data_IF_059084690485
#
_entry.id   IF_059084690485
#
_cell.length_a   1.000
_cell.length_b   1.000
_cell.length_c   1.000
_cell.angle_alpha   90.00
_cell.angle_beta   90.00
_cell.angle_gamma   90.00
#
_symmetry.space_group_name_H-M   'P 1'
#
loop_
_entity.id
_entity.type
_entity.pdbx_description
1 polymer ?
#
# COMPACT_ATOMS: atom_id res chain seq x y z
N UNK A 1 16.47 3.58 10.57
CA UNK A 1 16.02 3.24 10.09
C UNK A 1 14.25 4.11 9.28
N UNK A 2 14.26 3.79 8.46
CA UNK A 2 13.07 4.35 7.48
C UNK A 2 11.39 4.10 8.01
N UNK A 3 10.91 4.81 8.08
CA UNK A 3 8.91 4.18 8.61
C UNK A 3 7.87 4.88 7.67
N UNK A 4 7.23 3.92 7.78
CA UNK A 4 6.08 4.22 6.99
C UNK A 4 4.79 4.59 7.82
N UNK A 5 4.62 5.60 7.37
CA UNK A 5 3.24 6.69 7.94
C UNK A 5 1.71 7.16 7.66
N UNK A 6 1.42 7.62 8.19
CA UNK A 6 0.18 8.35 7.42
C UNK A 6 -0.65 7.08 6.20
N UNK A 7 -0.41 5.87 6.60
CA UNK A 7 -1.37 5.34 5.52
C UNK A 7 -2.82 5.48 5.76
N UNK A 8 -3.57 5.83 4.48
CA UNK A 8 -4.87 5.84 4.19
C UNK A 8 -5.09 5.02 2.91
N UNK A 9 -6.60 4.52 2.61
CA UNK A 9 -7.42 3.58 2.10
C UNK A 9 -8.12 4.57 1.71
N UNK A 10 -8.96 4.58 0.70
CA UNK A 10 -10.37 4.69 0.14
C UNK A 10 -10.66 4.08 -1.13
N UNK A 11 -12.47 4.06 -1.22
CA UNK A 11 -13.00 2.96 -1.98
C UNK A 11 -13.72 4.07 -2.60
N UNK A 12 -13.76 4.01 -4.24
CA UNK A 12 -14.53 4.83 -5.14
C UNK A 12 -15.04 3.55 -6.07
N UNK A 13 -16.43 3.95 -6.46
CA UNK A 13 -16.88 3.52 -7.56
C UNK A 13 -16.11 3.95 -8.82
N UNK A 14 -15.59 2.98 -9.95
CA UNK A 14 -15.16 3.84 -10.80
C UNK A 14 -15.69 4.33 -12.09
N UNK A 15 -15.56 5.56 -11.97
CA UNK A 15 -16.03 6.33 -13.30
C UNK A 15 -15.97 6.21 -14.54
N UNK A 16 -14.81 5.63 -14.90
CA UNK A 16 -14.41 4.93 -16.47
C UNK A 16 -14.99 3.42 -16.67
N UNK A 17 -14.91 2.50 -15.62
CA UNK A 17 -15.31 1.35 -15.68
C UNK A 17 -16.89 1.18 -14.64
N UNK A 18 -18.14 0.86 -15.99
CA UNK A 18 -19.22 0.21 -15.14
C UNK A 18 -18.78 -0.95 -13.83
N UNK A 19 -19.23 -1.26 -13.19
CA UNK A 19 -19.21 -2.45 -12.09
C UNK A 19 -17.85 -2.53 -11.66
N UNK A 20 -16.68 -1.34 -11.20
CA UNK A 20 -15.26 -1.83 -10.82
C UNK A 20 -15.23 -0.52 -9.98
N UNK A 21 -14.48 -0.89 -8.98
CA UNK A 21 -14.69 -0.06 -7.96
C UNK A 21 -13.31 0.59 -8.24
N UNK A 22 -12.27 1.64 -7.96
CA UNK A 22 -11.26 2.13 -7.86
C UNK A 22 -10.89 1.59 -6.68
N UNK A 23 -9.52 1.51 -5.48
CA UNK A 23 -9.15 1.56 -4.39
C UNK A 23 -8.02 2.19 -4.46
N UNK A 24 -8.05 3.56 -3.94
CA UNK A 24 -6.95 3.73 -3.88
C UNK A 24 -5.89 4.04 -2.24
N UNK A 25 -4.86 4.29 -2.34
CA UNK A 25 -4.26 4.18 -1.45
C UNK A 25 -3.15 5.12 -1.42
N UNK A 26 -2.22 5.70 -0.57
CA UNK A 26 -1.17 6.28 0.04
C UNK A 26 -0.76 5.97 1.01
N UNK A 27 0.75 6.59 1.18
CA UNK A 27 1.31 6.41 2.73
C UNK A 27 2.57 7.48 2.85
N UNK A 28 3.06 7.52 3.34
CA UNK A 28 3.94 8.56 3.84
C UNK A 28 5.30 7.64 3.82
N UNK A 29 6.53 7.82 3.29
CA UNK A 29 7.84 6.78 3.75
C UNK A 29 8.88 8.32 4.14
N UNK A 30 8.86 8.23 5.43
CA UNK A 30 10.22 8.82 5.86
C UNK A 30 11.23 7.93 6.01
N UNK A 31 12.34 8.51 5.06
CA UNK A 31 13.66 7.88 5.28
C UNK A 31 14.49 8.20 6.76
N UNK A 32 15.01 7.12 7.53
CA UNK A 32 16.22 7.97 8.51
C UNK A 32 17.41 8.88 8.12
N UNK A 33 17.91 9.85 8.81
CA UNK A 33 19.09 10.77 8.35
C UNK A 33 20.09 9.94 7.55
N UNK A 34 20.62 8.54 8.39
CA UNK A 34 21.08 7.40 7.42
C UNK A 34 21.11 6.80 5.98
N UNK A 35 19.75 6.85 5.99
CA UNK A 35 19.40 6.24 4.76
C UNK A 35 19.07 6.97 3.24
N UNK A 36 19.07 8.43 4.12
CA UNK A 36 18.88 9.65 3.31
C UNK A 36 20.34 9.70 2.65
N UNK A 37 21.77 9.73 3.69
CA UNK A 37 22.84 10.01 3.02
C UNK A 37 23.60 8.90 2.28
N UNK A 38 22.89 7.42 2.61
CA UNK A 38 23.26 6.75 1.91
C UNK A 38 22.82 6.34 0.57
N UNK A 39 21.36 6.91 0.46
CA UNK A 39 20.31 7.43 -0.80
C UNK A 39 19.70 5.93 -1.12
N UNK A 40 19.49 5.12 0.09
CA UNK A 40 18.64 4.07 0.38
C UNK A 40 17.64 3.80 -0.72
N UNK A 41 17.56 2.73 -1.92
CA UNK A 41 16.72 2.00 -2.38
C UNK A 41 15.67 1.47 -1.39
N UNK A 42 14.05 1.52 -1.31
CA UNK A 42 13.01 0.48 -0.92
C UNK A 42 12.88 0.28 -1.59
N UNK A 43 12.35 -0.86 -1.92
CA UNK A 43 11.19 -1.97 -1.89
C UNK A 43 10.54 -2.07 -1.45
N UNK A 44 8.79 -1.75 -1.47
CA UNK A 44 7.53 -1.49 -0.80
C UNK A 44 6.96 -2.17 -1.73
N UNK A 45 5.99 -3.00 -0.82
CA UNK A 45 5.19 -4.02 -1.01
C UNK A 45 3.85 -4.15 -0.68
N UNK A 46 3.08 -3.53 -1.38
CA UNK A 46 0.69 -3.38 -0.82
C UNK A 46 0.42 -4.52 -0.57
N UNK A 47 -0.13 -5.41 0.50
CA UNK A 47 -1.00 -6.05 0.43
C UNK A 47 -2.53 -5.53 0.52
N UNK A 48 -3.46 -5.87 0.08
CA UNK A 48 -4.68 -5.88 0.54
C UNK A 48 -5.33 -6.85 0.72
N UNK A 49 -6.46 -6.78 1.82
CA UNK A 49 -7.15 -7.88 2.55
C UNK A 49 -8.55 -7.45 2.89
N UNK A 50 -9.29 -8.28 2.95
CA UNK A 50 -10.34 -7.75 3.34
C UNK A 50 -11.07 -9.38 4.06
N UNK A 51 -12.48 -9.03 4.83
CA UNK A 51 -12.56 -9.95 5.60
C UNK A 51 -13.32 -11.24 4.74
N UNK A 52 -13.90 -10.77 3.53
CA UNK A 52 -14.80 -11.40 2.48
C UNK A 52 -13.68 -11.77 0.92
N UNK A 53 -12.93 -11.29 1.18
CA UNK A 53 -11.74 -10.73 0.02
C UNK A 53 -10.70 -12.03 0.11
N UNK A 54 -10.98 -12.77 1.03
CA UNK A 54 -9.83 -14.27 1.55
C UNK A 54 -10.60 -15.36 0.88
N UNK A 55 -11.53 -15.38 0.89
CA UNK A 55 -12.28 -16.52 0.23
C UNK A 55 -12.54 -16.56 -1.26
N UNK A 56 -11.93 -15.57 -2.22
CA UNK A 56 -12.29 -14.92 -3.22
C UNK A 56 -10.35 -15.53 -3.69
N UNK A 57 -10.11 -15.99 -4.35
CA UNK A 57 -8.81 -16.38 -5.49
C UNK A 57 -8.39 -15.50 -6.39
N UNK A 58 -8.81 -13.97 -6.37
CA UNK A 58 -9.15 -13.02 -7.32
C UNK A 58 -7.95 -12.04 -6.43
N UNK A 59 -7.91 -12.02 -5.59
CA UNK A 59 -7.74 -10.89 -4.40
C UNK A 59 -6.09 -11.39 -3.47
N UNK A 60 -5.76 -12.68 -3.45
CA UNK A 60 -5.29 -12.91 -2.17
C UNK A 60 -3.53 -13.03 -3.13
N UNK A 61 -3.28 -12.31 -4.48
CA UNK A 61 -2.26 -12.61 -5.14
C UNK A 61 -1.85 -11.20 -5.58
N UNK A 62 -2.36 -9.67 -5.82
CA UNK A 62 -1.82 -9.01 -6.49
C UNK A 62 -1.63 -8.19 -5.50
N UNK A 63 -0.31 -8.24 -5.48
CA UNK A 63 1.12 -7.51 -4.39
C UNK A 63 1.33 -6.63 -4.93
N UNK A 64 0.98 -5.34 -4.95
CA UNK A 64 1.57 -4.05 -5.65
C UNK A 64 3.10 -3.59 -5.48
N UNK A 65 3.71 -3.89 -5.77
CA UNK A 65 5.42 -4.26 -5.53
C UNK A 65 6.36 -2.75 -6.32
N UNK A 66 6.42 -1.64 -5.81
CA UNK A 66 7.39 -0.70 -7.01
C UNK A 66 8.50 -0.65 -5.92
N UNK A 67 9.62 0.46 -6.38
CA UNK A 67 10.76 0.91 -5.58
C UNK A 67 10.65 2.72 -5.78
N UNK A 68 10.86 2.47 -4.21
CA UNK A 68 11.03 4.07 -3.86
C UNK A 68 12.38 4.53 -3.72
N UNK A 69 12.97 5.77 -4.02
CA UNK A 69 14.32 6.08 -4.11
C UNK A 69 14.42 7.43 -3.86
N UNK A 70 15.09 7.45 -2.89
CA UNK A 70 15.87 9.16 -2.48
C UNK A 70 16.88 9.18 -3.33
N UNK A 71 16.69 10.79 -3.77
CA UNK A 71 17.28 11.46 -4.57
C UNK A 71 18.39 12.25 -3.65
N UNK A 72 19.48 12.69 -4.69
CA UNK A 72 20.80 13.65 -3.77
C UNK A 72 20.11 14.90 -3.92
N UNK A 73 18.91 15.03 -4.04
CA UNK A 73 18.92 17.01 -3.62
C UNK A 73 17.21 16.82 -2.78
N UNK A 74 16.89 16.26 -2.47
CA UNK A 74 16.06 16.33 -2.01
C UNK A 74 16.27 16.44 -0.10
N UNK A 75 16.43 16.85 1.07
CA UNK A 75 16.02 16.83 2.52
C UNK A 75 15.41 15.59 2.56
N UNK A 76 15.81 15.50 3.81
CA UNK A 76 15.29 13.81 4.13
C UNK A 76 13.84 14.12 4.76
N UNK A 77 13.19 15.17 3.61
CA UNK A 77 11.95 14.95 3.56
C UNK A 77 10.85 13.75 3.65
N UNK A 78 9.65 13.17 4.10
CA UNK A 78 9.38 12.47 3.45
C UNK A 78 8.61 11.87 2.25
N UNK A 79 8.81 11.04 1.63
CA UNK A 79 8.12 10.54 0.23
C UNK A 79 6.42 10.41 0.40
N UNK A 80 5.91 11.02 -0.13
CA UNK A 80 4.27 10.85 -0.05
C UNK A 80 4.38 9.86 -1.20
N UNK A 81 3.88 8.80 -1.31
CA UNK A 81 3.34 7.71 -2.13
C UNK A 81 2.06 7.30 -2.66
N UNK A 82 0.98 7.73 -3.38
CA UNK A 82 -0.15 7.50 -4.19
C UNK A 82 -0.73 6.59 -5.02
N UNK A 83 -1.48 5.29 -4.84
CA UNK A 83 -1.37 4.54 -6.03
C UNK A 83 -3.00 4.11 -6.36
N UNK A 84 -3.38 3.49 -7.43
CA UNK A 84 -4.58 3.16 -7.23
C UNK A 84 -4.37 1.72 -8.15
N UNK A 85 -5.23 1.06 -8.03
CA UNK A 85 -5.90 -0.68 -8.27
C UNK A 85 -7.40 -0.47 -8.91
N UNK A 86 -7.81 -1.04 -9.74
CA UNK A 86 -9.21 -1.40 -10.30
C UNK A 86 -9.58 -2.79 -9.88
N UNK A 87 -10.57 -2.91 -9.06
CA UNK A 87 -11.05 -4.14 -9.35
C UNK A 87 -12.64 -4.48 -9.32
N UNK A 88 -13.29 -5.48 -9.89
CA UNK A 88 -14.73 -5.65 -9.91
C UNK A 88 -15.28 -5.37 -8.82
N UNK A 89 -16.46 -4.66 -8.93
CA UNK A 89 -17.29 -4.19 -7.23
C UNK A 89 -18.06 -5.10 -6.54
N UNK A 90 -18.13 -5.82 -7.21
CA UNK A 90 -18.78 -7.51 -6.93
C UNK A 90 -17.32 -8.41 -6.05
N UNK A 91 -16.49 -8.18 -6.42
CA UNK A 91 -15.64 -8.49 -5.24
C UNK A 91 -15.16 -8.14 -4.10
N UNK A 92 -16.14 -6.64 -3.69
CA UNK A 92 -16.04 -6.10 -2.83
C UNK A 92 -17.39 -5.95 -2.03
N UNK A 93 -18.26 -7.14 -2.61
CA UNK A 93 -19.54 -6.78 -1.87
C UNK A 93 -20.21 -8.47 -2.43
N UNK A 94 -19.80 -9.49 -1.65
CA UNK A 94 -20.27 -10.56 -1.41
C UNK A 94 -20.68 -10.96 -0.92
N UNK A 95 -21.19 -10.61 0.20
CA UNK A 95 -22.38 -10.37 1.22
C UNK A 95 -23.35 -9.40 1.49
N UNK A 96 -24.43 -9.59 0.64
CA UNK A 96 -25.76 -8.40 0.40
C UNK A 96 -26.18 -7.95 2.07
N UNK A 97 -25.81 -8.50 2.90
CA UNK A 97 -26.14 -8.11 4.29
C UNK A 97 -25.18 -7.72 4.96
N UNK A 98 -23.99 -6.92 5.17
CA UNK A 98 -22.67 -6.48 6.14
C UNK A 98 -21.82 -5.49 5.88
N UNK A 99 -21.10 -4.98 6.60
CA UNK A 99 -20.40 -3.86 6.46
C UNK A 99 -18.89 -4.65 6.43
N UNK A 100 -18.44 -4.42 5.56
CA UNK A 100 -17.24 -5.14 4.80
C UNK A 100 -15.51 -3.99 5.37
N UNK A 101 -15.04 -5.01 5.80
CA UNK A 101 -13.70 -4.19 6.45
C UNK A 101 -12.35 -4.33 4.68
N UNK A 102 -12.05 -3.56 4.57
CA UNK A 102 -10.85 -3.42 3.60
C UNK A 102 -9.83 -2.76 4.02
N UNK A 103 -8.71 -4.03 4.40
CA UNK A 103 -7.14 -3.46 5.13
C UNK A 103 -6.27 -3.49 3.83
N UNK A 104 -5.33 -2.22 4.19
CA UNK A 104 -4.15 -2.20 3.51
C UNK A 104 -3.11 -1.94 4.43
N UNK A 105 -2.00 -3.45 3.44
CA UNK A 105 -0.59 -3.75 5.14
C UNK A 105 0.42 -2.87 4.05
N UNK A 106 1.41 -1.96 4.06
CA UNK A 106 2.65 -1.17 3.30
C UNK A 106 3.88 -1.33 4.03
N UNK A 107 4.84 -2.57 3.06
CA UNK A 107 5.93 -2.60 4.05
C UNK A 107 7.12 -2.39 2.97
N UNK A 108 7.86 -1.61 3.54
CA UNK A 108 8.96 -1.31 2.61
C UNK A 108 10.61 -1.92 3.30
N UNK A 109 11.19 -2.50 2.17
CA UNK A 109 12.51 -3.25 2.74
C UNK A 109 13.22 -2.67 1.76
N UNK A 110 14.80 -1.97 2.49
CA UNK A 110 15.45 -1.49 1.82
C UNK A 110 16.57 -2.78 0.67
N UNK A 111 17.05 -2.29 -0.76
CA UNK A 111 17.70 -3.35 -0.75
C UNK A 111 18.89 -2.61 -1.87
N UNK A 112 20.24 -3.26 -1.67
CA UNK A 112 21.47 -2.89 -2.14
C UNK A 112 22.30 -1.28 -2.09
N UNK A 113 23.37 -1.36 -0.99
CA UNK A 113 24.47 -0.71 -0.75
C UNK A 113 25.11 -1.62 -0.08
N UNK A 114 26.68 -1.76 0.20
CA UNK A 114 27.45 -2.25 0.52
C UNK A 114 27.02 -3.28 1.96
N UNK A 115 26.42 -2.81 2.79
CA UNK A 115 26.15 -3.26 4.36
C UNK A 115 24.59 -4.33 3.96
N UNK A 116 24.58 -4.89 3.46
CA UNK A 116 22.92 -4.77 3.16
C UNK A 116 23.19 -6.69 4.00
N UNK A 117 23.00 -6.55 5.57
CA UNK A 117 22.47 -7.53 6.41
C UNK A 117 21.17 -7.32 6.50
N UNK A 118 20.09 -7.90 5.95
CA UNK A 118 18.78 -7.72 6.10
C UNK A 118 18.13 -6.91 6.92
N UNK A 119 17.67 -6.07 6.68
CA UNK A 119 17.11 -4.83 7.88
C UNK A 119 15.67 -5.81 7.82
N UNK A 120 15.09 -5.24 8.80
CA UNK A 120 13.74 -5.94 9.07
C UNK A 120 12.77 -4.95 8.54
N UNK A 121 11.60 -5.54 7.79
CA UNK A 121 10.86 -4.94 6.87
C UNK A 121 10.01 -3.92 8.01
N UNK A 122 9.22 -2.60 7.20
CA UNK A 122 8.66 -1.70 8.19
C UNK A 122 7.77 -1.71 8.12
N UNK A 123 5.93 -1.67 8.35
CA UNK A 123 4.97 -1.99 8.46
C UNK A 123 4.08 -1.17 8.86
N UNK A 124 3.23 -0.20 7.89
CA UNK A 124 2.13 0.76 7.92
C UNK A 124 0.72 -0.35 8.03
N UNK A 125 0.10 0.14 8.14
CA UNK A 125 -1.58 -0.05 7.64
C UNK A 125 -2.49 0.93 8.41
N UNK A 126 -3.60 0.43 7.24
CA UNK A 126 -5.14 0.99 7.39
C UNK A 126 -5.99 0.45 7.32
N UNK A 127 -7.14 0.82 7.48
CA UNK A 127 -8.37 0.23 7.41
C UNK A 127 -9.51 1.11 6.66
N UNK A 128 -10.85 0.26 6.35
CA UNK A 128 -11.84 0.94 5.64
C UNK A 128 -12.82 0.36 5.30
N UNK A 129 -14.01 0.97 6.09
CA UNK A 129 -15.53 0.15 5.95
C UNK A 129 -15.87 0.60 5.09
N UNK A 130 -16.36 -0.75 4.35
CA UNK A 130 -17.29 -0.50 2.76
C UNK A 130 -18.80 -0.82 3.71
N UNK A 131 -19.94 0.17 3.79
CA UNK A 131 -21.38 0.18 3.24
C UNK A 131 -22.09 -0.11 2.42
N UNK A 132 -23.13 -0.91 2.25
CA UNK A 132 -24.12 -1.15 1.23
C UNK A 132 -23.70 -0.34 -0.75
N UNK A 133 -23.61 -0.48 -1.17
CA UNK A 133 -23.00 -0.07 -2.59
C UNK A 133 -23.87 -0.19 -3.69
#
# INVERSE_FOLDING_TARGET
>A
MATVENVRLTITASTKKTGYSEIAYSYELKPSEMDCAWKREYTVSTDLWGEDLIDDDVLAWEKDRHKVKFGDSMPCEPVNVARVFEVETKILNEDLSGTDEVYVTVEASSGFGPDAAGEDPIIGRSNTVIADF
#
